data_IF_948399578613
#
_entry.id   IF_948399578613
#
_cell.length_a   1.000
_cell.length_b   1.000
_cell.length_c   1.000
_cell.angle_alpha   90.00
_cell.angle_beta   90.00
_cell.angle_gamma   90.00
#
_symmetry.space_group_name_H-M   'P 1'
#
loop_
_entity.id
_entity.type
_entity.pdbx_description
1 polymer ?
#
# COMPACT_ATOMS: atom_id res chain seq x y z
N UNK A 1 20.46 10.04 -13.92
CA UNK A 1 19.31 8.98 -14.35
C UNK A 1 19.94 7.94 -14.76
N UNK A 2 19.82 7.03 -14.09
CA UNK A 2 19.94 5.62 -14.90
C UNK A 2 19.06 5.08 -15.71
N UNK A 3 18.49 5.11 -16.57
CA UNK A 3 17.92 4.34 -17.83
C UNK A 3 17.64 2.97 -17.58
N UNK A 4 16.97 2.68 -16.77
CA UNK A 4 16.68 1.22 -16.44
C UNK A 4 15.28 0.68 -17.18
N UNK A 5 15.75 -0.42 -18.36
CA UNK A 5 14.98 -0.99 -19.57
C UNK A 5 14.31 0.30 -20.26
N UNK A 6 15.20 0.33 -21.39
CA UNK A 6 14.85 0.72 -22.32
C UNK A 6 14.54 -0.12 -23.65
N UNK A 7 13.68 0.35 -24.02
CA UNK A 7 13.07 -0.46 -25.28
C UNK A 7 11.74 -0.44 -25.62
N UNK A 8 11.45 -1.27 -26.69
CA UNK A 8 9.72 -1.64 -26.70
C UNK A 8 9.79 -2.95 -26.29
N UNK A 9 8.11 -2.89 -25.25
CA UNK A 9 8.00 -4.35 -24.99
C UNK A 9 7.94 -5.37 -25.79
N UNK A 10 8.13 -6.48 -25.93
CA UNK A 10 8.12 -7.69 -26.72
C UNK A 10 7.29 -8.13 -26.50
N UNK A 11 6.40 -8.92 -27.26
CA UNK A 11 4.77 -9.36 -27.13
C UNK A 11 4.98 -10.84 -26.39
N UNK A 12 4.56 -10.97 -25.21
CA UNK A 12 4.60 -12.36 -24.66
C UNK A 12 5.63 -12.55 -23.99
N UNK A 13 6.62 -11.57 -23.27
CA UNK A 13 7.55 -11.38 -22.95
C UNK A 13 7.09 -9.73 -21.53
N UNK A 14 8.03 -10.18 -20.34
CA UNK A 14 7.78 -9.20 -19.39
C UNK A 14 9.36 -9.19 -18.92
N UNK A 15 9.85 -7.94 -18.65
CA UNK A 15 11.03 -7.74 -18.13
C UNK A 15 11.26 -7.05 -16.74
N UNK A 16 11.43 -7.16 -15.40
CA UNK A 16 11.79 -6.17 -14.49
C UNK A 16 13.10 -6.30 -13.52
N UNK A 17 13.44 -5.44 -12.65
CA UNK A 17 14.72 -4.61 -12.09
C UNK A 17 14.66 -3.98 -11.04
N UNK A 18 14.18 -4.87 -9.73
CA UNK A 18 14.33 -4.14 -8.57
C UNK A 18 15.37 -4.19 -7.81
N UNK A 19 15.64 -2.79 -7.41
CA UNK A 19 17.05 -2.61 -6.33
C UNK A 19 16.26 -2.52 -5.02
N UNK A 20 16.62 -3.53 -3.58
CA UNK A 20 16.40 -2.66 -2.60
C UNK A 20 17.83 -2.86 -1.96
N UNK A 21 18.19 -1.05 -1.15
CA UNK A 21 18.59 -1.02 0.02
C UNK A 21 18.65 -0.62 0.99
N UNK A 22 19.26 -1.67 2.26
CA UNK A 22 18.84 -1.12 3.28
C UNK A 22 20.08 0.02 3.85
N UNK A 23 19.49 0.59 4.52
CA UNK A 23 21.19 1.92 5.41
C UNK A 23 21.50 1.44 6.37
N UNK A 24 22.27 2.04 6.81
CA UNK A 24 22.68 1.82 8.61
C UNK A 24 21.23 1.89 9.58
N UNK A 25 20.07 2.52 9.53
CA UNK A 25 19.32 2.23 10.31
C UNK A 25 17.50 1.92 9.52
N UNK A 26 18.54 1.08 9.13
CA UNK A 26 17.49 -0.42 7.95
C UNK A 26 16.20 0.26 7.78
N UNK A 27 16.51 1.69 6.79
CA UNK A 27 15.36 2.10 6.02
C UNK A 27 15.95 1.55 4.48
N UNK A 28 14.41 1.59 3.90
CA UNK A 28 14.76 0.71 2.82
C UNK A 28 14.70 1.77 1.52
N UNK A 29 15.60 1.80 0.73
CA UNK A 29 15.99 3.05 -0.43
C UNK A 29 15.81 1.77 -1.96
N UNK A 30 14.28 1.97 -2.40
CA UNK A 30 13.88 0.85 -3.42
C UNK A 30 13.79 1.50 -4.91
N UNK A 31 14.15 0.66 -5.75
CA UNK A 31 13.82 1.54 -7.58
C UNK A 31 12.79 -0.19 -8.17
N UNK A 32 12.34 -0.09 -8.62
CA UNK A 32 11.41 -0.81 -9.12
C UNK A 32 11.22 -0.44 -10.52
N UNK A 33 11.40 -1.30 -11.53
CA UNK A 33 10.78 -0.79 -13.22
C UNK A 33 10.99 -2.34 -13.50
N UNK A 34 9.78 -2.26 -13.93
CA UNK A 34 8.95 -3.27 -15.24
C UNK A 34 8.58 -3.22 -16.38
N UNK A 35 8.28 -3.64 -17.14
CA UNK A 35 8.37 -3.80 -19.00
C UNK A 35 7.30 -5.05 -19.10
N UNK A 36 6.06 -4.68 -20.00
CA UNK A 36 5.61 -5.92 -19.94
C UNK A 36 4.96 -6.13 -21.39
N UNK A 37 5.06 -6.93 -22.45
CA UNK A 37 4.25 -6.87 -23.43
C UNK A 37 3.12 -7.55 -23.50
N UNK A 38 2.13 -6.81 -22.70
CA UNK A 38 0.75 -7.50 -22.71
C UNK A 38 -0.37 -6.34 -22.65
N UNK A 39 -1.77 -6.95 -23.06
CA UNK A 39 -2.58 -5.90 -22.80
C UNK A 39 -2.74 -5.65 -21.35
N UNK A 40 -3.08 -4.24 -20.35
CA UNK A 40 -3.86 -4.44 -19.71
C UNK A 40 -5.76 -4.88 -19.25
N UNK A 41 -6.18 -5.38 -18.31
CA UNK A 41 -7.61 -5.46 -18.00
C UNK A 41 -8.19 -3.77 -18.07
N UNK A 42 -7.75 -3.12 -18.04
CA UNK A 42 -8.01 -1.70 -17.87
C UNK A 42 -9.03 -1.23 -19.44
N UNK A 43 -10.26 -1.00 -19.23
CA UNK A 43 -11.34 -0.71 -20.22
C UNK A 43 -10.55 0.43 -20.92
N UNK A 44 -10.47 1.53 -20.63
CA UNK A 44 -10.24 2.75 -21.26
C UNK A 44 -8.48 3.18 -21.75
N UNK A 45 -7.96 3.34 -23.15
CA UNK A 45 -6.71 3.31 -22.75
C UNK A 45 -6.64 4.52 -24.23
N UNK A 46 -5.55 5.07 -24.11
CA UNK A 46 -4.20 4.99 -23.13
C UNK A 46 -4.69 5.04 -21.64
N UNK A 47 -4.05 4.53 -20.71
CA UNK A 47 -4.08 5.09 -19.18
C UNK A 47 -2.76 5.21 -18.58
N UNK A 48 -2.39 6.63 -18.08
CA UNK A 48 -1.38 6.98 -17.56
C UNK A 48 -1.35 7.16 -15.68
N UNK A 49 -1.17 6.82 -14.87
CA UNK A 49 -1.16 6.98 -13.44
C UNK A 49 0.14 7.35 -12.79
N UNK A 50 0.35 8.53 -12.40
CA UNK A 50 1.15 8.39 -11.02
C UNK A 50 0.70 8.83 -9.91
N UNK A 51 1.14 7.60 -8.51
CA UNK A 51 1.12 7.92 -7.49
C UNK A 51 2.09 8.62 -6.69
N UNK A 52 2.09 9.82 -5.51
CA UNK A 52 3.59 9.48 -5.01
C UNK A 52 2.76 10.02 -3.22
N UNK A 53 3.04 9.21 -2.63
CA UNK A 53 2.62 9.43 -0.91
C UNK A 53 3.99 9.53 -0.38
N UNK A 54 3.52 11.09 0.83
CA UNK A 54 4.75 11.63 1.54
C UNK A 54 4.58 11.07 3.14
N UNK A 55 5.55 10.47 4.01
CA UNK A 55 4.37 11.07 5.58
C UNK A 55 6.48 11.31 6.22
N UNK A 56 5.70 12.41 7.06
CA UNK A 56 6.52 13.24 7.88
C UNK A 56 6.33 13.65 9.31
N UNK A 57 7.28 13.12 10.26
CA UNK A 57 6.78 12.82 11.91
C UNK A 57 6.52 14.86 11.76
N UNK A 58 5.65 15.02 12.86
CA UNK A 58 4.99 16.13 13.68
C UNK A 58 5.08 15.90 15.07
N UNK A 59 5.98 16.18 15.66
CA UNK A 59 6.02 15.54 17.13
C UNK A 59 5.90 13.84 17.38
N UNK A 60 6.00 13.32 18.61
CA UNK A 60 5.94 11.49 18.26
C UNK A 60 4.96 10.69 18.44
N UNK A 61 3.70 11.33 18.56
CA UNK A 61 2.38 10.33 17.76
C UNK A 61 1.91 10.93 16.35
N UNK A 62 2.24 11.53 16.07
CA UNK A 62 1.78 12.68 14.70
C UNK A 62 2.19 12.79 13.34
N UNK A 63 1.64 12.35 12.04
CA UNK A 63 2.08 12.10 11.30
C UNK A 63 1.41 13.12 10.34
N UNK A 64 2.05 13.42 9.63
CA UNK A 64 1.93 14.27 8.45
C UNK A 64 2.35 13.65 6.98
N UNK A 65 0.76 13.33 6.46
CA UNK A 65 1.51 12.73 5.22
C UNK A 65 0.26 13.57 4.05
N UNK A 66 0.91 13.58 3.13
CA UNK A 66 0.23 13.65 1.61
C UNK A 66 0.49 12.90 0.37
N UNK A 67 -1.10 13.17 -0.08
CA UNK A 67 -0.90 12.18 -1.46
C UNK A 67 -1.28 12.92 -2.26
N UNK A 68 -0.64 12.24 -3.76
CA UNK A 68 -0.93 12.99 -5.26
C UNK A 68 -0.92 11.77 -5.85
N UNK A 69 -2.47 11.76 -6.63
CA UNK A 69 -2.79 10.93 -7.66
C UNK A 69 -3.04 11.96 -9.14
N UNK A 70 -2.22 11.35 -9.71
CA UNK A 70 -2.43 12.24 -11.21
C UNK A 70 -2.69 11.07 -12.34
N UNK A 71 -3.85 11.12 -12.75
CA UNK A 71 -4.31 10.03 -13.93
C UNK A 71 -4.68 10.56 -15.37
N UNK A 72 -4.25 10.61 -16.31
CA UNK A 72 -4.91 10.60 -17.90
C UNK A 72 -5.13 9.67 -18.46
N UNK A 73 -6.74 9.33 -18.52
CA UNK A 73 -7.62 8.38 -18.96
C UNK A 73 -8.15 9.27 -19.64
N UNK A 74 -7.93 8.27 -21.65
CA UNK A 74 -8.52 8.67 -22.97
C UNK A 74 -8.43 10.61 -23.01
N UNK A 75 -7.42 11.02 -22.79
CA UNK A 75 -6.91 12.60 -23.05
C UNK A 75 -7.86 13.48 -21.81
N UNK A 76 -8.17 13.15 -21.06
CA UNK A 76 -8.63 13.78 -19.51
C UNK A 76 -8.16 13.54 -18.23
N UNK A 77 -6.83 14.57 -17.93
CA UNK A 77 -6.52 14.47 -16.73
C UNK A 77 -7.03 14.84 -15.13
N UNK A 78 -7.03 13.91 -14.40
CA UNK A 78 -7.77 13.71 -13.07
C UNK A 78 -6.74 13.87 -12.32
N UNK A 79 -6.71 14.65 -11.44
CA UNK A 79 -5.89 14.95 -10.19
C UNK A 79 -6.52 14.43 -8.68
N UNK A 80 -5.98 14.04 -7.80
CA UNK A 80 -6.38 14.03 -6.57
C UNK A 80 -5.57 14.64 -5.34
N UNK A 81 -5.51 15.02 -4.65
CA UNK A 81 -4.43 15.75 -3.69
C UNK A 81 -5.05 15.97 -2.08
N UNK A 82 -4.09 15.40 -1.74
CA UNK A 82 -4.72 15.43 0.28
C UNK A 82 -3.80 15.14 0.69
N UNK A 83 -3.80 16.25 2.23
CA UNK A 83 -2.67 16.50 3.03
C UNK A 83 -3.23 16.54 4.50
N UNK A 84 -2.94 15.08 5.06
CA UNK A 84 -3.78 14.96 6.06
C UNK A 84 -2.72 15.09 7.57
N UNK A 85 -3.19 14.91 9.14
CA UNK A 85 -2.62 14.74 10.28
C UNK A 85 -2.98 13.26 10.33
N UNK A 86 -2.82 12.08 10.92
CA UNK A 86 -2.75 11.42 11.58
C UNK A 86 -2.16 10.64 12.58
N UNK A 87 -2.91 10.77 13.57
CA UNK A 87 -2.38 9.84 15.42
C UNK A 87 -2.83 9.28 15.85
N UNK A 88 -1.80 7.86 16.07
CA UNK A 88 -2.35 7.18 16.90
C UNK A 88 -2.78 8.07 18.47
N UNK A 89 -4.19 7.24 18.05
CA UNK A 89 -4.98 7.73 19.88
C UNK A 89 -4.39 6.15 20.89
N UNK A 90 -4.13 5.31 20.74
CA UNK A 90 -3.92 4.15 21.01
C UNK A 90 -3.33 2.72 20.39
N UNK A 91 -3.49 1.72 20.60
CA UNK A 91 -2.62 0.62 19.72
C UNK A 91 -3.94 0.47 18.68
N UNK A 92 -4.82 0.57 19.15
CA UNK A 92 -6.39 -0.06 18.06
C UNK A 92 -6.49 0.94 17.65
N UNK A 93 -6.69 2.62 17.99
CA UNK A 93 -7.34 3.63 17.34
C UNK A 93 -6.73 4.79 16.54
N UNK A 94 -7.14 4.92 15.46
CA UNK A 94 -6.28 6.18 14.88
C UNK A 94 -7.28 7.28 14.81
N UNK A 95 -6.67 8.72 14.80
CA UNK A 95 -7.06 9.93 14.06
C UNK A 95 -6.79 10.40 13.04
N UNK A 96 -7.52 10.42 12.01
CA UNK A 96 -7.11 11.49 10.72
C UNK A 96 -7.94 12.98 10.99
N UNK A 97 -7.19 13.74 10.13
CA UNK A 97 -8.28 15.17 9.82
C UNK A 97 -7.59 15.74 8.82
N UNK A 98 -7.76 16.35 7.93
CA UNK A 98 -7.21 16.68 6.71
C UNK A 98 -8.12 17.27 5.68
N UNK A 99 -7.55 17.89 4.63
CA UNK A 99 -7.98 18.82 3.46
C UNK A 99 -7.56 17.97 2.19
N UNK A 100 -8.94 17.73 0.91
CA UNK A 100 -8.38 17.33 0.14
C UNK A 100 -8.84 18.01 -1.20
N UNK A 101 -8.36 17.55 -2.66
CA UNK A 101 -9.23 18.23 -3.77
C UNK A 101 -9.16 17.53 -5.05
N UNK A 102 -10.21 17.01 -5.65
CA UNK A 102 -10.24 16.52 -7.04
C UNK A 102 -10.65 17.24 -7.69
N UNK A 103 -9.66 16.88 -9.06
CA UNK A 103 -9.74 18.15 -10.09
C UNK A 103 -10.14 16.92 -11.32
N UNK A 104 -11.27 17.08 -12.04
CA UNK A 104 -11.28 16.74 -13.67
C UNK A 104 -11.79 17.21 -14.40
N UNK A 105 -10.91 17.19 -15.35
CA UNK A 105 -10.62 18.48 -16.49
C UNK A 105 -11.09 19.71 -15.56
N UNK A 106 -12.31 20.71 -15.78
CA UNK A 106 -12.61 21.57 -15.55
C UNK A 106 -13.53 21.80 -13.99
N UNK A 107 -14.08 20.70 -13.72
CA UNK A 107 -14.36 20.46 -12.60
C UNK A 107 -13.54 20.39 -11.26
N UNK A 108 -13.19 21.24 -10.27
CA UNK A 108 -12.47 21.04 -9.25
C UNK A 108 -13.49 21.33 -7.81
N UNK A 109 -13.18 20.00 -7.12
CA UNK A 109 -13.82 20.36 -5.73
C UNK A 109 -13.21 20.03 -4.27
N UNK A 110 -13.11 20.93 -3.72
CA UNK A 110 -12.13 20.95 -2.03
C UNK A 110 -13.16 20.27 -1.44
N UNK A 111 -12.32 19.41 -0.41
CA UNK A 111 -13.49 18.47 0.69
C UNK A 111 -12.16 18.86 1.68
N UNK A 112 -12.75 18.48 3.12
CA UNK A 112 -12.19 18.51 4.31
C UNK A 112 -13.28 17.46 4.94
N UNK A 113 -12.07 16.51 6.09
CA UNK A 113 -12.32 15.44 7.11
C UNK A 113 -12.04 15.61 8.45
N UNK A 114 -12.40 14.72 8.84
CA UNK A 114 -12.25 13.94 10.46
C UNK A 114 -12.67 12.98 10.91
N UNK A 115 -12.01 11.89 11.14
CA UNK A 115 -12.46 10.55 11.38
C UNK A 115 -11.62 9.90 12.03
N UNK A 116 -12.19 8.80 12.82
CA UNK A 116 -11.48 7.92 13.83
C UNK A 116 -12.04 6.38 13.12
N UNK A 117 -10.77 5.59 13.02
CA UNK A 117 -10.85 3.74 12.66
C UNK A 117 -10.29 3.38 14.13
N UNK A 118 -10.92 2.42 14.36
CA UNK A 118 -10.55 1.29 15.32
C UNK A 118 -10.48 0.05 14.81
N UNK A 119 -9.50 -0.51 15.27
CA UNK A 119 -9.07 -2.10 14.85
C UNK A 119 -9.88 -3.02 15.88
N UNK A 120 -10.03 -4.06 15.48
CA UNK A 120 -11.05 -4.88 16.65
C UNK A 120 -10.28 -6.19 15.80
N UNK A 121 -9.89 -7.00 16.56
CA UNK A 121 -9.76 -8.55 16.05
C UNK A 121 -10.56 -9.61 16.47
N UNK A 122 -11.10 -10.87 16.02
CA UNK A 122 -11.77 -12.01 16.48
C UNK A 122 -11.47 -12.66 17.12
N UNK A 123 -10.07 -12.57 17.74
CA UNK A 123 -8.92 -13.51 18.45
C UNK A 123 -8.91 -12.73 19.60
N UNK A 124 -8.79 -12.94 21.09
CA UNK A 124 -7.87 -12.39 22.32
C UNK A 124 -6.53 -11.98 21.52
N UNK A 125 -5.43 -11.11 22.45
CA UNK A 125 -4.46 -10.71 22.04
C UNK A 125 -3.34 -12.00 22.96
N UNK A 126 -4.51 -12.71 23.81
CA UNK A 126 -3.55 -13.54 24.67
C UNK A 126 -3.28 -14.47 23.62
N UNK A 127 -3.94 -15.18 22.69
CA UNK A 127 -3.99 -16.16 21.54
C UNK A 127 -3.11 -15.61 20.21
N UNK A 128 -2.61 -14.35 20.14
CA UNK A 128 -1.68 -14.23 19.42
C UNK A 128 -0.83 -14.42 19.59
N UNK A 129 -0.16 -14.19 20.95
CA UNK A 129 1.34 -14.92 21.30
C UNK A 129 1.51 -16.50 21.38
N UNK A 130 0.51 -17.04 21.26
CA UNK A 130 0.45 -18.40 20.87
C UNK A 130 1.74 -18.89 19.84
N UNK A 131 1.84 -18.14 18.74
CA UNK A 131 2.65 -18.81 17.42
C UNK A 131 3.31 -17.70 17.32
N UNK A 132 4.36 -18.53 16.76
CA UNK A 132 6.16 -17.63 16.08
C UNK A 132 5.76 -16.59 15.19
N UNK A 133 4.67 -16.77 14.46
CA UNK A 133 4.43 -15.98 13.27
C UNK A 133 3.14 -16.44 13.09
N UNK A 134 1.96 -14.79 13.06
CA UNK A 134 0.89 -14.58 12.60
C UNK A 134 0.62 -13.96 11.73
N UNK A 135 0.34 -15.35 10.18
CA UNK A 135 0.20 -14.59 8.99
C UNK A 135 -1.61 -14.29 8.86
N UNK A 136 -2.38 -14.87 9.95
CA UNK A 136 -3.58 -14.71 9.49
C UNK A 136 -4.31 -14.06 10.70
N UNK A 137 -4.17 -12.78 10.70
CA UNK A 137 -5.50 -12.20 11.83
C UNK A 137 -6.69 -12.04 11.43
N UNK A 138 -7.83 -12.34 11.88
CA UNK A 138 -8.82 -11.76 10.92
C UNK A 138 -9.70 -10.61 12.25
N UNK A 139 -10.49 -10.04 11.71
CA UNK A 139 -11.05 -9.07 12.63
C UNK A 139 -11.98 -7.90 11.41
N UNK A 140 -11.79 -6.52 12.16
CA UNK A 140 -12.93 -5.65 11.58
C UNK A 140 -11.76 -4.06 12.32
N UNK A 141 -11.91 -3.21 10.90
CA UNK A 141 -12.13 -1.58 11.15
C UNK A 141 -13.30 -0.83 11.21
N UNK A 142 -13.78 -0.28 12.11
CA UNK A 142 -14.85 0.61 12.89
C UNK A 142 -14.35 1.95 12.20
N UNK A 143 -14.80 2.59 11.28
CA UNK A 143 -14.85 3.69 10.60
C UNK A 143 -15.65 4.84 10.63
N UNK A 144 -15.60 6.07 11.45
CA UNK A 144 -16.78 7.39 11.74
C UNK A 144 -15.57 8.44 11.19
N UNK A 145 -16.55 8.91 10.47
CA UNK A 145 -16.30 9.74 9.15
C UNK A 145 -17.34 11.15 9.46
N UNK A 146 -16.45 12.30 9.43
CA UNK A 146 -17.31 13.40 9.37
C UNK A 146 -16.55 14.08 8.30
N UNK A 147 -17.11 14.58 6.82
CA UNK A 147 -16.91 15.09 5.91
C UNK A 147 -17.61 16.95 5.99
N UNK A 148 -16.85 17.77 5.53
CA UNK A 148 -17.41 19.09 4.49
C UNK A 148 -17.10 19.11 3.55
N UNK A 149 -18.06 19.63 2.40
CA UNK A 149 -18.20 19.75 1.19
C UNK A 149 -18.62 20.99 0.71
N UNK A 150 -17.55 21.61 -0.05
CA UNK A 150 -18.46 22.91 -0.25
C UNK A 150 -19.55 22.54 -1.45
N UNK A 151 -20.84 23.55 -1.22
CA UNK A 151 -21.82 23.69 -2.77
C UNK A 151 -21.54 24.88 -3.23
N UNK A 152 -20.46 25.32 -3.37
CA UNK A 152 -20.32 26.79 -4.38
C UNK A 152 -20.72 26.24 -6.07
N UNK A 153 -20.62 25.00 -6.73
CA UNK A 153 -21.20 24.94 -8.12
C UNK A 153 -22.08 24.43 -8.02
N UNK A 154 -23.19 24.60 -9.25
CA UNK A 154 -24.34 23.78 -9.67
C UNK A 154 -24.31 22.42 -9.59
N UNK A 155 -23.22 21.66 -10.13
CA UNK A 155 -22.79 20.26 -10.12
C UNK A 155 -22.43 19.65 -8.86
N UNK A 156 -22.12 19.97 -7.58
CA UNK A 156 -22.23 20.36 -6.28
C UNK A 156 -23.40 20.26 -5.76
N UNK A 157 -24.39 21.31 -5.38
CA UNK A 157 -25.37 21.59 -5.70
C UNK A 157 -26.76 20.31 -5.54
N UNK A 158 -26.00 19.95 -7.22
CA UNK A 158 -27.58 19.05 -7.47
C UNK A 158 -27.00 17.38 -7.55
N UNK A 159 -25.77 17.07 -6.96
CA UNK A 159 -25.00 15.91 -7.00
C UNK A 159 -25.64 15.76 -5.26
N UNK A 160 -25.32 16.99 -4.65
CA UNK A 160 -25.89 16.83 -2.63
C UNK A 160 -27.67 16.60 -3.24
N UNK A 161 -28.40 17.04 -4.04
CA UNK A 161 -29.66 16.60 -3.33
C UNK A 161 -30.19 15.19 -4.29
N UNK A 162 -29.33 15.05 -5.33
CA UNK A 162 -29.25 13.59 -5.09
C UNK A 162 -29.16 12.38 -4.20
N UNK A 163 -27.51 12.93 -3.50
CA UNK A 163 -27.06 11.96 -2.52
C UNK A 163 -28.53 11.84 -1.41
N UNK A 164 -28.93 12.91 -1.10
CA UNK A 164 -30.01 13.65 0.20
C UNK A 164 -31.47 12.33 -0.06
N UNK A 165 -31.47 12.76 -1.48
CA UNK A 165 -32.75 11.81 -1.69
C UNK A 165 -32.92 10.39 -1.82
N UNK A 166 -31.26 9.98 -2.69
CA UNK A 166 -30.61 8.58 -2.13
C UNK A 166 -30.95 7.81 -0.97
N UNK A 167 -30.14 8.75 -0.23
CA UNK A 167 -29.99 8.10 1.55
C UNK A 167 -31.17 7.92 2.28
N UNK A 168 -32.35 9.20 1.87
CA UNK A 168 -33.61 9.33 2.29
C UNK A 168 -34.30 7.41 2.36
N UNK A 169 -34.03 6.98 0.95
CA UNK A 169 -35.01 6.07 0.05
C UNK A 169 -34.39 4.42 0.64
N UNK A 170 -32.74 4.21 0.81
CA UNK A 170 -32.00 3.21 0.73
C UNK A 170 -30.90 3.45 0.46
N UNK A 171 -30.00 3.18 1.89
CA UNK A 171 -29.21 3.66 2.33
C UNK A 171 -27.46 2.15 1.43
N UNK A 172 -28.04 1.24 1.58
CA UNK A 172 -27.97 0.29 0.98
C UNK A 172 -26.75 0.79 -0.25
N UNK A 173 -27.44 1.44 -1.00
CA UNK A 173 -26.83 1.52 -2.49
C UNK A 173 -25.67 2.16 -2.27
N UNK A 174 -25.56 3.05 -1.26
CA UNK A 174 -24.33 3.59 -1.05
C UNK A 174 -23.13 3.28 -1.07
N UNK A 175 -23.05 1.77 -0.23
CA UNK A 175 -21.92 1.10 -0.48
C UNK A 175 -21.52 0.50 -1.87
N UNK A 176 -22.91 0.13 -2.56
CA UNK A 176 -22.58 -0.40 -4.09
C UNK A 176 -22.09 0.64 -5.13
N UNK A 177 -22.36 1.79 -4.65
CA UNK A 177 -22.13 2.93 -5.37
C UNK A 177 -20.54 3.48 -4.98
N UNK A 178 -20.05 3.23 -3.83
CA UNK A 178 -18.58 3.25 -4.05
C UNK A 178 -17.51 2.06 -4.09
N UNK A 179 -18.17 1.18 -3.89
CA UNK A 179 -17.46 0.04 -4.85
C UNK A 179 -17.99 -0.55 -5.94
N UNK A 180 -17.38 0.45 -7.05
CA UNK A 180 -17.99 0.17 -8.64
C UNK A 180 -17.69 -0.78 -9.43
N UNK A 181 -17.46 -1.22 -10.18
CA UNK A 181 -17.05 -1.64 -11.31
C UNK A 181 -16.27 -3.55 -10.45
N UNK A 182 -14.93 -3.33 -10.53
CA UNK A 182 -14.36 -5.00 -10.24
C UNK A 182 -14.39 -4.80 -9.20
N UNK A 183 -14.43 -3.67 -8.17
CA UNK A 183 -14.15 -3.49 -6.72
C UNK A 183 -14.89 -4.36 -5.81
N UNK A 184 -16.55 -3.97 -5.93
CA UNK A 184 -16.77 -5.26 -5.07
C UNK A 184 -16.55 -6.56 -5.38
N UNK A 185 -16.57 -7.22 -6.24
CA UNK A 185 -16.09 -8.85 -6.52
C UNK A 185 -14.70 -8.78 -5.85
N UNK A 186 -13.70 -8.14 -6.19
CA UNK A 186 -12.78 -8.21 -5.53
C UNK A 186 -12.22 -8.35 -4.02
N UNK A 187 -13.24 -8.00 -3.36
CA UNK A 187 -13.48 -7.79 -1.54
C UNK A 187 -13.55 -9.01 -1.44
N UNK A 188 -14.73 -9.61 -1.81
CA UNK A 188 -15.48 -10.77 -1.66
C UNK A 188 -14.09 -12.13 -1.97
N UNK A 189 -13.49 -12.17 -3.00
CA UNK A 189 -12.99 -12.95 -3.57
C UNK A 189 -11.91 -12.65 -2.93
N UNK A 190 -11.27 -12.02 -2.04
CA UNK A 190 -10.13 -12.12 -1.09
C UNK A 190 -10.21 -12.07 0.23
N UNK A 191 -11.05 -12.33 0.52
CA UNK A 191 -11.36 -12.77 1.95
C UNK A 191 -11.70 -11.20 2.61
N UNK A 192 -12.73 -9.90 2.36
CA UNK A 192 -12.83 -8.37 2.51
C UNK A 192 -13.78 -8.81 2.45
N UNK A 193 -14.64 -7.74 3.71
CA UNK A 193 -16.41 -7.47 3.67
C UNK A 193 -16.30 -6.43 3.89
N UNK A 194 -17.13 -5.21 2.72
CA UNK A 194 -17.92 -4.32 3.43
C UNK A 194 -19.14 -4.31 3.87
N UNK A 195 -19.16 -3.66 4.90
CA UNK A 195 -20.34 -3.33 5.67
C UNK A 195 -21.29 -2.57 5.51
N UNK A 196 -22.85 -2.13 5.17
CA UNK A 196 -22.99 -0.86 4.94
C UNK A 196 -22.93 0.46 5.43
N UNK A 197 -22.76 1.36 4.62
CA UNK A 197 -22.70 2.71 5.41
C UNK A 197 -24.09 3.34 6.05
N UNK A 198 -23.51 3.58 7.24
CA UNK A 198 -24.72 4.47 8.13
C UNK A 198 -24.30 5.78 7.70
N UNK A 199 -25.38 6.35 7.48
CA UNK A 199 -25.51 8.11 7.73
C UNK A 199 -26.29 8.56 9.22
N UNK A 200 -24.94 8.81 9.72
CA UNK A 200 -25.27 9.43 11.41
C UNK A 200 -25.74 10.70 10.98
N UNK A 201 -25.71 11.78 9.82
CA UNK A 201 -25.55 12.84 10.07
C UNK A 201 -25.91 13.70 8.17
N UNK A 202 -27.17 13.84 7.77
CA UNK A 202 -26.66 14.59 6.64
C UNK A 202 -27.27 15.80 7.02
N UNK A 203 -26.50 16.79 6.83
CA UNK A 203 -26.99 18.60 6.44
C UNK A 203 -25.94 19.32 5.97
N UNK A 204 -26.66 20.84 5.44
CA UNK A 204 -25.87 21.81 5.11
C UNK A 204 -26.34 23.23 5.61
N UNK A 205 -25.35 23.75 5.67
CA UNK A 205 -25.11 25.10 6.26
C UNK A 205 -24.47 25.95 5.31
N UNK A 206 -24.43 27.14 5.43
CA UNK A 206 -23.82 28.13 4.91
C UNK A 206 -23.10 27.73 3.39
N UNK A 207 -23.55 27.05 3.02
CA UNK A 207 -22.90 26.61 1.59
C UNK A 207 -21.85 25.27 1.99
N UNK A 208 -22.02 24.84 2.94
CA UNK A 208 -21.28 23.43 3.22
C UNK A 208 -21.79 22.38 3.49
N UNK A 209 -21.89 21.47 2.63
CA UNK A 209 -22.17 20.22 3.71
C UNK A 209 -21.39 19.84 4.81
N UNK A 210 -22.68 18.99 5.72
CA UNK A 210 -21.83 18.25 6.97
C UNK A 210 -22.21 16.83 6.63
N UNK A 211 -21.82 15.84 6.33
CA UNK A 211 -21.53 14.59 6.24
C UNK A 211 -21.35 14.06 7.19
N UNK A 212 -21.86 12.73 8.50
CA UNK A 212 -21.47 12.10 9.34
C UNK A 212 -22.15 10.58 8.83
N UNK A 213 -20.71 9.88 8.74
CA UNK A 213 -20.88 8.28 8.10
C UNK A 213 -20.24 7.63 9.25
N UNK A 214 -20.46 6.25 9.21
CA UNK A 214 -19.78 5.19 9.22
C UNK A 214 -19.94 3.92 9.07
N UNK A 215 -18.94 3.44 9.07
CA UNK A 215 -18.84 1.87 8.05
C UNK A 215 -18.35 0.78 8.36
N UNK A 216 -18.07 -0.23 8.18
CA UNK A 216 -17.36 -1.25 8.85
C UNK A 216 -16.34 -2.09 7.68
N UNK A 217 -15.19 -2.36 7.56
CA UNK A 217 -14.36 -3.33 6.89
C UNK A 217 -14.33 -4.61 7.75
N UNK A 218 -14.51 -5.44 7.40
CA UNK A 218 -13.58 -7.36 8.01
C UNK A 218 -12.75 -7.25 7.17
N UNK A 219 -12.44 -8.77 7.99
CA UNK A 219 -11.31 -9.33 7.34
C UNK A 219 -11.05 -10.63 7.62
N UNK A 220 -10.51 -11.97 7.01
CA UNK A 220 -10.85 -13.08 7.88
C UNK A 220 -9.19 -13.70 8.02
N UNK A 221 -8.51 -12.46 7.61
CA UNK A 221 -6.67 -13.03 8.22
C UNK A 221 -5.88 -12.44 6.76
N UNK A 222 -6.18 -12.38 5.80
CA UNK A 222 -5.66 -11.88 4.78
C UNK A 222 -5.46 -10.12 3.99
N UNK A 223 -6.31 -9.72 5.40
CA UNK A 223 -6.42 -7.81 5.07
C UNK A 223 -5.30 -7.19 5.96
N UNK A 224 -4.45 -7.27 4.76
CA UNK A 224 -3.10 -6.61 5.56
C UNK A 224 -3.27 -5.00 6.67
N UNK A 225 -4.29 -4.56 5.99
CA UNK A 225 -4.69 -3.48 6.86
C UNK A 225 -5.18 -3.88 8.39
N UNK A 226 -6.11 -5.18 8.81
CA UNK A 226 -6.28 -5.40 9.72
C UNK A 226 -5.03 -6.22 10.57
N UNK A 227 -4.64 -6.75 9.63
CA UNK A 227 -3.39 -8.17 10.16
C UNK A 227 -2.59 -7.44 10.78
N UNK A 228 -1.45 -6.50 9.82
CA UNK A 228 -0.75 -5.55 10.37
C UNK A 228 -0.50 -3.67 10.62
N UNK A 229 -2.30 -3.92 11.06
CA UNK A 229 -2.31 -2.45 11.62
C UNK A 229 -1.07 -1.89 12.25
N UNK A 230 -0.44 -2.17 13.51
CA UNK A 230 0.18 -1.45 14.15
C UNK A 230 1.73 -1.28 13.07
N UNK A 231 2.16 -2.46 12.37
CA UNK A 231 3.27 -2.52 11.01
C UNK A 231 3.03 -1.59 10.20
N UNK A 232 1.44 -1.28 9.75
CA UNK A 232 1.77 -0.37 8.51
C UNK A 232 1.66 1.06 8.74
N UNK A 233 2.18 1.38 10.07
CA UNK A 233 2.20 2.97 10.35
C UNK A 233 3.22 3.31 11.59
N UNK A 234 4.42 2.83 10.81
CA UNK A 234 5.47 2.71 11.47
C UNK A 234 6.46 4.71 12.26
N UNK A 235 5.41 4.94 12.41
CA UNK A 235 5.51 6.38 13.12
C UNK A 235 7.35 6.78 13.88
N UNK A 236 7.22 6.06 15.14
CA UNK A 236 8.41 6.35 15.79
C UNK A 236 9.82 5.41 15.16
N UNK A 237 9.72 4.80 13.98
CA UNK A 237 10.72 4.91 13.32
C UNK A 237 11.11 5.84 11.96
N UNK A 238 9.93 6.65 11.86
CA UNK A 238 10.22 8.16 10.68
C UNK A 238 11.87 8.77 11.30
N UNK A 239 12.00 8.95 12.63
CA UNK A 239 13.19 9.87 13.09
C UNK A 239 13.52 11.03 12.74
N UNK A 240 12.76 11.52 12.20
CA UNK A 240 12.40 13.05 11.87
C UNK A 240 13.12 13.17 10.46
N UNK A 241 13.02 11.88 9.49
CA UNK A 241 13.19 11.77 8.08
C UNK A 241 11.72 11.82 7.35
N UNK A 242 11.72 12.31 6.16
CA UNK A 242 10.57 12.22 5.40
C UNK A 242 10.70 10.54 4.76
N UNK A 243 9.61 10.10 4.74
CA UNK A 243 9.39 8.69 3.75
C UNK A 243 8.44 9.17 2.76
N UNK A 244 8.89 8.36 1.89
CA UNK A 244 8.09 8.56 0.50
C UNK A 244 7.96 7.41 -0.19
N UNK A 245 6.87 7.07 -1.15
CA UNK A 245 6.64 6.48 -2.04
C UNK A 245 6.07 6.89 -3.88
N UNK A 246 6.82 6.72 -4.65
CA UNK A 246 6.47 7.44 -5.99
C UNK A 246 6.29 6.06 -7.03
N UNK A 247 4.81 5.81 -7.18
CA UNK A 247 4.53 4.91 -8.34
C UNK A 247 4.17 6.23 -9.16
N UNK A 248 4.61 5.17 -11.13
CA UNK A 248 3.93 5.32 -12.34
C UNK A 248 3.73 3.99 -12.91
N UNK A 249 2.50 3.84 -13.66
CA UNK A 249 1.84 3.41 -14.25
C UNK A 249 1.38 4.00 -15.76
N UNK A 250 2.23 3.14 -16.82
CA UNK A 250 1.56 3.87 -18.21
C UNK A 250 1.47 2.33 -19.38
N UNK A 251 0.00 2.31 -19.52
CA UNK A 251 -0.42 1.50 -20.42
C UNK A 251 -1.02 1.82 -21.71
N UNK A 252 -0.94 1.05 -22.45
CA UNK A 252 -1.76 1.29 -24.16
C UNK A 252 -2.35 -0.47 -24.13
N UNK A 253 -2.72 -0.56 -25.60
CA UNK A 253 -3.77 -1.50 -26.08
C UNK A 253 -2.44 -3.00 -26.47
N UNK A 254 -0.95 -2.68 -26.22
CA UNK A 254 0.02 -3.40 -26.49
C UNK A 254 0.81 -3.19 -24.97
N UNK A 255 0.78 -2.67 -24.16
CA UNK A 255 2.20 -2.86 -22.76
C UNK A 255 1.79 -2.33 -21.96
N UNK A 256 2.00 -2.77 -20.95
CA UNK A 256 2.60 -1.91 -19.17
C UNK A 256 3.86 -1.83 -19.05
N UNK A 257 3.82 -0.72 -18.20
CA UNK A 257 5.17 0.26 -17.70
C UNK A 257 4.96 0.36 -16.16
N UNK A 258 5.48 0.11 -15.60
CA UNK A 258 5.80 0.56 -14.43
C UNK A 258 7.25 1.02 -13.63
N UNK A 259 7.30 2.21 -12.71
CA UNK A 259 8.16 2.71 -11.88
C UNK A 259 7.52 2.69 -10.41
N UNK A 260 8.37 2.23 -9.50
CA UNK A 260 7.92 2.66 -8.09
C UNK A 260 9.97 3.33 -7.74
N UNK A 261 9.80 4.36 -6.79
CA UNK A 261 10.90 5.08 -6.33
C UNK A 261 10.77 4.90 -4.87
N UNK A 262 11.04 4.63 -3.73
CA UNK A 262 10.85 4.94 -2.33
C UNK A 262 11.81 4.59 -1.28
N UNK A 263 11.92 5.76 -0.70
CA UNK A 263 12.36 5.34 0.91
C UNK A 263 11.60 5.34 1.86
N UNK A 264 11.66 4.16 2.28
CA UNK A 264 10.81 3.98 4.23
C UNK A 264 11.18 3.11 5.03
N UNK A 265 10.77 3.66 6.58
CA UNK A 265 11.20 2.38 7.40
C UNK A 265 10.71 1.29 7.33
N UNK A 266 10.63 0.61 8.49
CA UNK A 266 9.62 -0.36 9.35
C UNK A 266 9.71 -1.74 7.94
N UNK A 267 10.70 -2.06 6.86
CA UNK A 267 10.38 -3.29 6.27
C UNK A 267 11.33 -4.20 6.63
N UNK A 268 12.06 -4.13 8.10
CA UNK A 268 12.67 -5.39 8.67
C UNK A 268 12.08 -5.52 10.46
N UNK A 269 12.00 -6.81 10.69
CA UNK A 269 11.69 -7.15 12.03
C UNK A 269 12.57 -7.73 12.42
N UNK A 270 12.88 -7.57 13.96
CA UNK A 270 13.77 -8.15 14.75
C UNK A 270 13.12 -9.74 15.57
N UNK A 271 13.47 -11.05 15.06
CA UNK A 271 12.63 -12.21 15.21
C UNK A 271 13.76 -13.50 15.53
N UNK A 272 13.88 -14.26 15.96
CA UNK A 272 14.47 -14.80 17.19
C UNK A 272 16.14 -14.54 17.06
N UNK A 273 16.21 -13.49 17.37
CA UNK A 273 17.57 -12.78 17.61
C UNK A 273 18.17 -12.37 16.21
N UNK A 274 17.87 -12.51 15.20
CA UNK A 274 18.08 -12.28 13.54
C UNK A 274 16.84 -11.20 13.13
N UNK A 275 17.41 -10.67 11.86
CA UNK A 275 16.48 -9.43 11.44
C UNK A 275 15.82 -10.41 10.30
N UNK A 276 14.69 -9.93 9.72
CA UNK A 276 13.84 -10.43 8.63
C UNK A 276 13.37 -9.64 8.17
N UNK A 277 13.29 -9.55 6.77
CA UNK A 277 12.48 -8.66 5.58
C UNK A 277 10.68 -8.76 5.99
N UNK A 278 9.97 -8.21 6.02
CA UNK A 278 8.93 -7.98 6.46
C UNK A 278 7.86 -9.03 5.45
N UNK A 279 7.32 -10.20 6.05
CA UNK A 279 6.13 -10.74 5.31
C UNK A 279 5.43 -9.94 4.43
N UNK A 280 5.72 -10.32 2.96
CA UNK A 280 4.89 -9.89 1.65
C UNK A 280 3.48 -9.67 2.16
N UNK A 281 2.99 -8.43 2.09
CA UNK A 281 1.47 -7.87 1.79
C UNK A 281 0.63 -8.86 1.34
N UNK A 282 -0.44 -9.09 1.72
CA UNK A 282 -1.16 -10.28 1.18
C UNK A 282 -2.19 -9.72 -0.05
N UNK A 283 -3.10 -8.54 0.41
CA UNK A 283 -3.92 -7.95 -0.58
C UNK A 283 -3.41 -7.29 -1.73
N UNK A 284 -2.07 -7.43 -1.92
CA UNK A 284 -1.74 -6.19 -3.42
C UNK A 284 -1.30 -7.82 -4.15
N UNK A 285 -1.01 -9.20 -3.42
CA UNK A 285 -0.60 -10.58 -4.25
C UNK A 285 -2.12 -10.78 -4.86
N UNK A 286 -3.25 -10.99 -3.72
CA UNK A 286 -4.83 -11.61 -4.30
C UNK A 286 -5.34 -11.04 -5.31
N UNK A 287 -4.72 -9.66 -4.86
CA UNK A 287 -5.92 -8.42 -5.87
C UNK A 287 -5.58 -8.38 -6.90
N UNK A 288 -4.07 -8.00 -7.49
CA UNK A 288 -3.12 -8.46 -8.56
C UNK A 288 -3.34 -10.03 -9.01
N UNK A 289 -3.17 -10.91 -8.41
CA UNK A 289 -3.58 -12.43 -9.12
C UNK A 289 -5.12 -11.99 -10.22
N UNK A 290 -6.20 -11.35 -9.65
CA UNK A 290 -7.29 -11.87 -10.66
C UNK A 290 -7.01 -11.46 -12.29
N UNK A 291 -5.99 -10.44 -12.61
CA UNK A 291 -5.51 -10.07 -13.86
C UNK A 291 -4.27 -10.02 -14.18
N UNK A 292 -3.69 -11.05 -12.99
CA UNK A 292 -2.06 -11.49 -13.93
C UNK A 292 -2.35 -13.35 -14.02
N UNK A 293 -3.20 -13.86 -13.64
CA UNK A 293 -3.55 -15.16 -14.47
C UNK A 293 -3.85 -15.33 -16.29
N UNK A 294 -4.11 -14.53 -16.61
CA UNK A 294 -5.10 -14.69 -17.88
C UNK A 294 -3.78 -15.01 -18.71
N UNK A 295 -2.81 -14.21 -18.49
CA UNK A 295 -1.69 -13.90 -19.54
C UNK A 295 -0.42 -14.79 -19.31
N UNK A 296 0.17 -15.36 -20.68
CA UNK A 296 1.20 -16.14 -20.64
C UNK A 296 2.18 -15.49 -21.07
N UNK A 297 2.96 -14.52 -19.79
CA UNK A 297 4.22 -14.14 -19.70
C UNK A 297 6.03 -14.81 -19.91
N UNK A 298 6.53 -14.84 -20.86
CA UNK A 298 8.13 -15.14 -20.08
C UNK A 298 8.42 -14.20 -19.24
N UNK A 299 9.18 -14.19 -18.28
CA UNK A 299 9.48 -13.33 -17.31
C UNK A 299 10.93 -13.16 -17.09
N UNK A 300 11.64 -12.59 -17.05
CA UNK A 300 12.94 -12.36 -16.92
C UNK A 300 12.97 -10.78 -15.57
N UNK A 301 13.29 -11.58 -14.37
CA UNK A 301 13.27 -10.56 -13.26
C UNK A 301 14.21 -10.92 -12.04
N UNK A 302 15.17 -9.39 -11.78
CA UNK A 302 15.95 -9.47 -11.01
C UNK A 302 15.97 -9.02 -10.02
N UNK A 303 16.10 -9.04 -8.81
CA UNK A 303 16.17 -8.41 -7.15
C UNK A 303 17.97 -8.29 -7.01
N UNK A 304 18.33 -6.96 -6.49
CA UNK A 304 19.56 -6.72 -6.24
C UNK A 304 19.12 -5.92 -4.87
N UNK A 305 19.65 -6.68 -3.62
CA UNK A 305 19.34 -6.98 -2.32
C UNK A 305 20.96 -6.42 -1.86
N UNK A 306 20.60 -5.14 -1.19
CA UNK A 306 21.97 -4.41 -0.47
C UNK A 306 21.55 -4.52 0.85
N UNK A 307 22.61 -5.12 1.72
CA UNK A 307 22.65 -4.96 3.10
C UNK A 307 23.38 -3.52 3.79
N UNK A 308 23.43 -3.52 4.70
CA UNK A 308 24.08 -2.40 5.51
C UNK A 308 25.29 -3.01 5.74
N UNK A 309 26.36 -2.11 6.52
CA UNK A 309 27.43 -2.58 7.16
C UNK A 309 27.44 -3.60 7.94
N UNK A 310 28.84 -4.50 7.54
CA UNK A 310 28.77 -5.60 9.03
C UNK A 310 27.43 -6.51 9.07
N UNK A 311 26.66 -6.51 8.02
CA UNK A 311 25.32 -7.81 7.88
C UNK A 311 25.49 -8.00 6.66
N UNK A 312 24.57 -9.21 6.78
CA UNK A 312 24.90 -10.52 5.60
C UNK A 312 23.63 -11.03 5.86
N UNK A 313 23.04 -11.28 4.83
CA UNK A 313 22.38 -12.54 4.37
C UNK A 313 22.27 -14.27 5.27
N UNK A 314 21.97 -14.22 6.02
CA UNK A 314 21.73 -15.62 7.34
C UNK A 314 21.46 -16.42 6.03
N UNK A 315 20.19 -16.24 6.03
CA UNK A 315 19.24 -17.49 5.21
C UNK A 315 18.25 -16.89 4.57
N UNK A 316 17.77 -17.47 2.68
CA UNK A 316 17.00 -16.63 1.93
C UNK A 316 16.14 -18.39 1.44
N UNK A 317 15.03 -17.53 1.55
CA UNK A 317 14.15 -18.82 0.41
C UNK A 317 13.08 -18.39 -0.19
N UNK A 318 13.26 -18.45 -1.35
CA UNK A 318 14.06 -18.85 -2.74
C UNK A 318 15.75 -18.46 -2.50
N UNK A 319 16.53 -18.93 -2.29
CA UNK A 319 18.18 -18.56 -2.01
C UNK A 319 18.55 -17.29 -3.45
N UNK A 320 19.33 -16.65 -3.13
CA UNK A 320 19.83 -15.91 -3.44
C UNK A 320 20.76 -16.19 -5.01
N UNK A 321 20.80 -16.02 -6.19
CA UNK A 321 21.65 -16.80 -7.22
C UNK A 321 23.22 -16.75 -6.79
N UNK A 322 23.58 -15.14 -6.70
CA UNK A 322 25.02 -15.08 -6.29
C UNK A 322 25.20 -13.75 -5.15
N UNK A 323 26.36 -13.59 -4.75
CA UNK A 323 26.66 -12.06 -3.76
C UNK A 323 27.50 -11.63 -5.14
N UNK A 324 27.49 -10.28 -5.09
CA UNK A 324 27.59 -9.87 -6.47
C UNK A 324 28.75 -8.26 -6.37
N UNK A 325 28.64 -8.31 -4.63
CA UNK A 325 29.53 -7.46 -3.30
C UNK A 325 29.84 -7.42 -2.52
N UNK A 326 30.37 -6.52 -2.10
CA UNK A 326 30.59 -7.34 -0.31
C UNK A 326 28.97 -7.82 0.71
N UNK A 327 27.99 -6.59 0.03
CA UNK A 327 27.10 -6.26 0.83
C UNK A 327 25.99 -6.42 -0.15
N UNK A 328 26.19 -7.10 -1.75
CA UNK A 328 25.18 -7.04 -2.23
C UNK A 328 24.47 -8.52 -2.84
N UNK A 329 23.25 -8.79 -3.00
CA UNK A 329 23.12 -10.33 -3.68
C UNK A 329 22.27 -10.15 -4.67
N UNK A 330 22.28 -10.81 -5.63
CA UNK A 330 21.56 -11.42 -6.99
C UNK A 330 20.88 -12.55 -7.04
N UNK A 331 19.21 -12.06 -6.89
CA UNK A 331 18.28 -12.93 -6.92
C UNK A 331 18.00 -13.05 -8.44
N UNK A 332 17.46 -14.30 -9.11
CA UNK A 332 17.65 -13.97 -10.25
C UNK A 332 17.14 -15.55 -10.83
N UNK A 333 16.52 -16.15 -12.02
CA UNK A 333 15.95 -16.79 -12.30
C UNK A 333 15.65 -18.74 -11.51
N UNK A 334 15.67 -19.96 -12.01
CA UNK A 334 15.48 -21.09 -11.22
C UNK A 334 14.58 -20.94 -10.32
N UNK A 335 14.64 -21.56 -9.07
CA UNK A 335 13.26 -21.24 -8.08
C UNK A 335 13.07 -19.74 -7.42
N UNK A 336 14.11 -18.69 -7.80
CA UNK A 336 13.29 -17.24 -7.80
C UNK A 336 12.40 -17.16 -8.53
N UNK A 337 12.75 -17.19 -9.70
CA UNK A 337 12.21 -17.04 -10.77
C UNK A 337 10.54 -17.68 -10.82
N UNK A 338 10.30 -18.90 -10.45
CA UNK A 338 9.78 -20.08 -10.29
C UNK A 338 8.70 -19.16 -9.13
N UNK A 339 8.96 -18.57 -8.35
CA UNK A 339 8.37 -17.51 -6.55
C UNK A 339 7.84 -16.92 -7.77
N UNK A 340 8.55 -16.27 -8.44
CA UNK A 340 8.17 -14.78 -9.13
C UNK A 340 6.45 -15.06 -9.68
N UNK A 341 6.89 -15.98 -10.78
CA UNK A 341 5.73 -16.41 -11.88
C UNK A 341 4.53 -16.47 -10.51
N UNK A 342 4.97 -17.32 -9.47
CA UNK A 342 3.45 -17.79 -8.85
C UNK A 342 2.96 -17.08 -7.94
N UNK A 343 3.97 -15.66 -7.40
CA UNK A 343 3.37 -14.43 -6.95
C UNK A 343 2.55 -13.35 -7.24
N UNK A 344 2.96 -13.39 -8.89
CA UNK A 344 2.24 -12.60 -10.06
C UNK A 344 0.75 -12.84 -10.37
N UNK A 345 0.58 -14.16 -9.97
CA UNK A 345 -0.73 -14.63 -10.06
C UNK A 345 -1.35 -15.22 -9.10
N UNK A 346 -1.31 -14.61 -8.24
CA UNK A 346 -2.04 -14.26 -6.91
C UNK A 346 -2.07 -15.48 -5.61
N UNK A 347 -0.66 -16.42 -6.05
CA UNK A 347 -0.58 -17.33 -4.62
C UNK A 347 0.57 -16.58 -3.88
N UNK A 348 0.08 -16.90 -2.23
CA UNK A 348 0.83 -16.69 -1.11
C UNK A 348 2.26 -17.11 -0.99
N UNK A 349 2.89 -17.48 -1.67
CA UNK A 349 3.84 -18.62 -1.73
C UNK A 349 4.88 -17.40 -0.37
N UNK A 350 5.77 -18.18 0.64
CA UNK A 350 6.87 -16.96 1.57
C UNK A 350 8.00 -16.98 0.27
N UNK A 351 8.76 -15.38 0.77
CA UNK A 351 10.04 -15.57 0.49
C UNK A 351 10.37 -14.44 1.75
N UNK A 352 10.82 -15.68 2.17
CA UNK A 352 11.92 -15.20 3.48
C UNK A 352 13.63 -14.99 3.39
N UNK A 353 13.54 -13.93 3.93
CA UNK A 353 15.11 -13.56 3.94
C UNK A 353 15.46 -12.80 5.52
N UNK A 354 16.84 -13.44 5.64
CA UNK A 354 16.83 -13.42 7.06
C UNK A 354 18.64 -12.96 7.25
N UNK A 355 18.65 -11.36 8.37
CA UNK A 355 20.42 -11.32 8.35
C UNK A 355 20.44 -11.56 9.93
N UNK A 356 21.93 -11.67 9.66
CA UNK A 356 22.72 -11.71 10.95
C UNK A 356 24.07 -10.86 10.45
N UNK A 357 24.75 -10.16 12.10
CA UNK A 357 25.88 -9.44 11.74
C UNK A 357 27.13 -10.23 11.22
N UNK A 358 28.14 -9.72 10.62
CA UNK A 358 29.13 -10.57 10.17
C UNK A 358 29.88 -10.48 11.49
N UNK A 359 30.46 -11.36 12.00
CA UNK A 359 30.89 -11.95 12.99
C UNK A 359 32.35 -11.19 12.99
N UNK A 360 32.84 -11.66 11.63
CA UNK A 360 33.88 -11.28 11.94
C UNK A 360 34.66 -9.42 12.00
N UNK A 361 34.18 -9.30 12.45
CA UNK A 361 34.66 -7.85 12.73
C UNK A 361 34.17 -6.54 14.04
N UNK A 362 33.44 -7.16 15.06
CA UNK A 362 33.48 -6.07 16.25
C UNK A 362 32.83 -6.79 17.58
N UNK A 363 32.95 -6.73 18.51
CA UNK A 363 32.83 -6.98 19.63
C UNK A 363 32.07 -6.04 19.86
N UNK A 364 30.83 -6.59 20.51
CA UNK A 364 29.24 -5.64 20.86
C UNK A 364 29.61 -4.80 22.14
N UNK A 365 29.30 -2.81 21.78
CA UNK A 365 29.26 -2.55 22.70
C UNK A 365 27.43 -2.69 23.30
N UNK A 366 27.37 -3.31 24.13
CA UNK A 366 26.10 -3.15 24.80
C UNK A 366 25.35 -1.90 25.23
N UNK A 367 24.86 -0.93 24.25
CA UNK A 367 23.61 -0.04 24.45
C UNK A 367 23.43 1.16 22.90
N UNK A 368 22.36 -0.30 22.57
CA UNK A 368 21.27 0.07 21.58
C UNK A 368 20.38 -0.51 22.32
N UNK A 369 19.23 -0.01 23.22
CA UNK A 369 18.44 0.16 23.61
C UNK A 369 17.75 0.32 22.19
N UNK A 370 16.63 -0.39 21.32
CA UNK A 370 15.71 0.35 20.31
C UNK A 370 14.48 -0.07 21.81
N UNK A 371 13.96 1.23 22.10
CA UNK A 371 12.94 0.76 22.86
C UNK A 371 11.76 0.36 22.07
N UNK A 372 11.33 -1.04 22.68
CA UNK A 372 9.95 -1.65 22.44
C UNK A 372 9.10 -0.38 24.03
N UNK A 373 8.41 -0.11 22.69
CA UNK A 373 6.82 0.23 23.99
C UNK A 373 5.69 0.49 22.60
#
# INVERSE_FOLDING_TARGET
MPQFLEGRAEQGRGQADWRCRYDDDWWLNTQVRALLGCPTAVPKLPLETEVEFRARPKGDDISECTVKVESLVEGVKKTLEISALITDLDEHTRESKGFGRIIVGDFIHPFEWRGTVKRETYVPDSSLNLTRSQTYIGGRLLHDVTARIALDTPIAREAWEQVRTVTARNSDVLTKTVFFGPLWRTADLTGQLYEDIQVKTLSASEGKTLSRVSFITSGTGQVDSITYWTRLFPISLLKGREAFVKGKYVTDASSIRVSVDAELPGLVERKDGLLKVIDHPQIPILHHGLVGQPIPLDLDFKLNLTTPNGWRIKEADPSYRKKIGKNDYLFQGGAYLSFVNTIARGNLAPFDVWFDRDEAGASLSPNAAIAVK
#
